data_IF_291285249252
#
_entry.id   IF_291285249252
#
_cell.length_a   1.000
_cell.length_b   1.000
_cell.length_c   1.000
_cell.angle_alpha   90.00
_cell.angle_beta   90.00
_cell.angle_gamma   90.00
#
_symmetry.space_group_name_H-M   'P 1'
#
loop_
_entity.id
_entity.type
_entity.pdbx_description
1 polymer ?
#
# COMPACT_ATOMS: atom_id res chain seq x y z
N UNK A 1 -23.80 -4.77 -15.74
CA UNK A 1 -24.46 -4.55 -17.08
C UNK A 1 -23.23 -4.70 -17.68
N UNK A 2 -23.31 -5.43 -18.68
CA UNK A 2 -22.03 -5.70 -19.74
C UNK A 2 -22.97 -4.84 -20.98
N UNK A 3 -22.40 -3.75 -21.65
CA UNK A 3 -22.53 -3.00 -22.75
C UNK A 3 -21.78 -3.79 -24.09
N UNK A 4 -22.92 -3.98 -24.66
CA UNK A 4 -22.01 -4.49 -26.18
C UNK A 4 -22.36 -3.26 -26.64
N UNK A 5 -21.04 -2.88 -27.36
CA UNK A 5 -21.21 -1.94 -28.48
C UNK A 5 -21.46 -2.61 -29.77
N UNK A 6 -22.02 -1.86 -30.70
CA UNK A 6 -22.83 -2.62 -31.99
C UNK A 6 -21.70 -2.61 -32.60
N UNK A 7 -21.22 -3.46 -33.33
CA UNK A 7 -19.65 -3.70 -34.57
C UNK A 7 -19.45 -3.30 -35.75
N UNK A 8 -20.39 -2.21 -35.82
CA UNK A 8 -20.56 -1.45 -37.36
C UNK A 8 -20.75 0.19 -37.02
N UNK A 9 -19.65 0.73 -36.09
CA UNK A 9 -18.95 2.44 -36.03
C UNK A 9 -18.16 2.63 -36.89
N UNK A 10 -17.18 2.48 -37.71
CA UNK A 10 -15.47 2.34 -38.13
C UNK A 10 -15.17 3.37 -37.18
N UNK A 11 -15.78 4.36 -36.74
CA UNK A 11 -15.40 5.93 -37.00
C UNK A 11 -14.71 6.30 -35.00
N UNK A 12 -15.08 5.20 -34.00
CA UNK A 12 -14.65 5.56 -32.39
C UNK A 12 -13.92 4.36 -31.94
N UNK A 13 -12.43 4.41 -32.35
CA UNK A 13 -11.41 3.89 -32.13
C UNK A 13 -11.17 4.49 -30.22
N UNK A 14 -11.67 4.53 -29.12
CA UNK A 14 -10.97 4.14 -27.76
C UNK A 14 -9.84 3.17 -27.77
N UNK A 15 -8.95 3.83 -26.99
CA UNK A 15 -7.98 2.65 -26.55
C UNK A 15 -8.33 2.03 -25.49
N UNK A 16 -8.73 0.82 -25.05
CA UNK A 16 -8.66 -0.03 -24.09
C UNK A 16 -8.08 0.14 -22.64
N UNK A 17 -9.31 0.61 -21.82
CA UNK A 17 -8.95 1.13 -20.51
C UNK A 17 -9.24 3.14 -20.42
N UNK A 18 -9.55 3.13 -21.48
CA UNK A 18 -10.19 4.77 -21.49
C UNK A 18 -11.63 5.04 -20.70
N UNK A 19 -12.20 6.12 -20.27
CA UNK A 19 -13.15 6.42 -19.57
C UNK A 19 -13.81 6.94 -20.59
N UNK A 20 -14.91 6.85 -20.61
CA UNK A 20 -15.94 6.83 -21.29
C UNK A 20 -17.52 7.08 -21.02
N UNK A 21 -18.11 8.40 -21.36
CA UNK A 21 -19.30 8.41 -20.76
C UNK A 21 -20.55 7.88 -21.66
N UNK A 22 -21.60 7.01 -21.19
CA UNK A 22 -22.26 6.64 -22.17
C UNK A 22 -23.52 7.75 -22.21
N UNK A 23 -24.05 8.39 -23.43
CA UNK A 23 -25.19 8.73 -23.25
C UNK A 23 -26.24 8.33 -24.51
N UNK A 24 -27.25 8.16 -23.36
CA UNK A 24 -28.66 7.91 -24.13
C UNK A 24 -29.39 9.05 -24.00
N UNK A 25 -30.26 9.01 -25.39
CA UNK A 25 -31.06 9.94 -25.39
C UNK A 25 -32.34 9.69 -25.53
N UNK A 26 -33.59 10.24 -25.68
CA UNK A 26 -34.79 9.86 -25.14
C UNK A 26 -35.47 9.01 -26.19
N UNK A 27 -34.41 8.84 -26.98
CA UNK A 27 -34.89 7.73 -27.88
C UNK A 27 -34.29 6.53 -27.90
N UNK A 28 -33.23 6.58 -27.01
CA UNK A 28 -32.55 5.09 -26.71
C UNK A 28 -31.75 5.43 -27.19
N UNK A 29 -31.29 6.10 -28.02
CA UNK A 29 -29.62 5.80 -28.81
C UNK A 29 -28.40 6.18 -28.36
N UNK A 30 -27.46 5.45 -28.21
CA UNK A 30 -26.33 5.76 -27.72
C UNK A 30 -25.27 6.60 -27.84
N UNK A 31 -25.28 7.78 -27.75
CA UNK A 31 -23.57 8.29 -27.64
C UNK A 31 -22.52 8.14 -27.00
N UNK A 32 -21.37 7.89 -27.01
CA UNK A 32 -20.16 7.70 -26.72
C UNK A 32 -19.44 9.25 -26.63
N UNK A 33 -18.91 9.45 -25.78
CA UNK A 33 -18.12 10.70 -24.77
C UNK A 33 -16.66 10.25 -24.13
N UNK A 34 -15.20 10.40 -24.87
CA UNK A 34 -14.58 10.31 -24.43
C UNK A 34 -14.37 11.06 -23.28
N UNK A 35 -14.19 11.00 -21.75
CA UNK A 35 -13.64 11.63 -21.29
C UNK A 35 -12.19 11.81 -20.79
N UNK A 36 -11.56 10.68 -20.43
CA UNK A 36 -9.61 10.55 -20.92
C UNK A 36 -9.56 9.32 -21.28
N UNK A 37 -8.18 9.75 -22.01
CA UNK A 37 -7.77 8.75 -22.47
C UNK A 37 -6.49 8.22 -22.24
N UNK A 38 -6.60 7.02 -21.78
CA UNK A 38 -5.29 6.58 -21.01
C UNK A 38 -4.34 6.57 -22.27
N UNK A 39 -3.26 6.79 -21.65
CA UNK A 39 -1.90 6.78 -22.25
C UNK A 39 -0.88 6.05 -22.11
N UNK A 40 -1.28 4.18 -22.62
CA UNK A 40 -0.37 2.76 -22.02
C UNK A 40 0.35 2.93 -23.12
N UNK A 41 1.98 2.67 -22.58
CA UNK A 41 2.66 2.27 -23.03
C UNK A 41 2.29 0.72 -23.87
N UNK A 42 2.88 0.62 -25.04
CA UNK A 42 2.60 -0.76 -25.68
C UNK A 42 3.27 -1.73 -24.79
N UNK A 43 3.80 -1.58 -23.58
CA UNK A 43 5.23 -2.85 -23.31
C UNK A 43 4.72 -2.93 -21.73
N UNK A 44 3.58 -2.30 -21.35
CA UNK A 44 2.63 -2.25 -20.17
C UNK A 44 1.37 -2.70 -19.76
N UNK A 45 0.82 -2.59 -21.30
CA UNK A 45 -0.70 -3.14 -21.30
C UNK A 45 -1.29 -3.87 -20.88
N UNK A 46 -0.73 -5.10 -20.06
CA UNK A 46 -0.82 -6.40 -19.69
C UNK A 46 -1.03 -6.02 -17.94
N UNK A 47 -0.24 -5.13 -16.84
CA UNK A 47 -0.65 -4.71 -16.05
C UNK A 47 -1.65 -3.67 -15.52
N UNK A 48 -1.98 -2.98 -16.26
CA UNK A 48 -2.65 -1.70 -15.97
C UNK A 48 -3.88 -2.18 -16.18
N UNK A 49 -4.37 -3.26 -17.02
CA UNK A 49 -5.81 -4.06 -17.47
C UNK A 49 -6.51 -4.95 -16.39
N UNK A 50 -4.96 -5.49 -15.75
CA UNK A 50 -5.37 -6.27 -14.72
C UNK A 50 -6.30 -5.51 -13.50
N UNK A 51 -5.88 -4.46 -13.31
CA UNK A 51 -6.90 -3.66 -12.15
C UNK A 51 -8.11 -3.02 -12.65
N UNK A 52 -8.54 -3.21 -14.17
CA UNK A 52 -9.92 -2.70 -14.22
C UNK A 52 -10.53 -4.05 -14.79
N UNK A 53 -10.33 -5.39 -14.54
CA UNK A 53 -10.58 -6.23 -15.67
C UNK A 53 -12.02 -6.68 -14.83
N UNK A 54 -13.34 -6.76 -14.88
CA UNK A 54 -14.44 -7.34 -14.84
C UNK A 54 -14.24 -8.68 -15.12
N UNK A 55 -15.02 -9.50 -14.05
CA UNK A 55 -14.87 -10.98 -14.39
C UNK A 55 -14.13 -11.93 -13.45
N UNK A 56 -12.79 -11.21 -12.89
CA UNK A 56 -12.30 -12.13 -11.84
C UNK A 56 -12.53 -11.41 -10.16
N UNK A 57 -12.62 -12.38 -9.87
CA UNK A 57 -13.31 -12.37 -8.80
C UNK A 57 -12.85 -12.95 -7.19
N UNK A 58 -11.88 -11.99 -6.22
CA UNK A 58 -12.13 -10.61 -5.99
C UNK A 58 -11.39 -9.48 -7.38
N UNK A 59 -11.62 -8.51 -8.14
CA UNK A 59 -11.09 -7.62 -8.76
C UNK A 59 -9.81 -6.84 -7.71
N UNK A 60 -8.36 -6.48 -8.06
CA UNK A 60 -7.35 -6.21 -7.50
C UNK A 60 -8.47 -4.66 -6.65
N UNK A 61 -9.00 -3.97 -7.90
CA UNK A 61 -9.50 -2.64 -7.27
C UNK A 61 -10.50 -3.05 -5.79
N UNK A 62 -11.13 -4.70 -6.25
CA UNK A 62 -12.36 -4.37 -5.00
C UNK A 62 -11.07 -4.76 -3.83
N UNK A 63 -10.17 -5.61 -3.81
CA UNK A 63 -8.91 -6.11 -2.33
C UNK A 63 -8.61 -4.31 -1.85
N UNK A 64 -8.25 -3.61 -2.84
CA UNK A 64 -7.99 -2.47 -2.59
C UNK A 64 -9.24 -1.42 -1.19
N UNK A 65 -10.21 -1.37 -2.11
CA UNK A 65 -11.30 -0.81 -1.43
C UNK A 65 -11.53 -1.48 -0.08
N UNK A 66 -11.66 -3.34 -0.08
CA UNK A 66 -11.76 -3.37 1.05
C UNK A 66 -10.69 -3.31 2.36
N UNK A 67 -9.43 -3.13 1.75
CA UNK A 67 -8.61 -2.76 2.59
C UNK A 67 -8.60 -1.41 2.96
N UNK A 68 -8.98 -1.14 2.44
CA UNK A 68 -8.99 0.78 2.57
C UNK A 68 -10.05 0.78 3.96
N UNK A 69 -11.33 0.15 3.66
CA UNK A 69 -12.37 0.06 4.43
C UNK A 69 -11.83 -0.49 5.97
N UNK A 70 -10.92 -1.89 5.98
CA UNK A 70 -10.47 -2.24 7.26
C UNK A 70 -9.67 -1.57 7.73
N UNK A 71 -8.77 -0.46 7.03
CA UNK A 71 -7.81 -0.17 7.70
C UNK A 71 -8.80 1.62 8.54
N UNK A 72 -9.49 2.09 8.00
CA UNK A 72 -10.66 3.30 8.64
C UNK A 72 -11.00 2.72 9.66
N UNK A 73 -11.72 1.07 9.71
CA UNK A 73 -12.60 0.79 11.40
C UNK A 73 -11.41 -0.22 11.98
N UNK A 74 -10.45 0.02 11.43
CA UNK A 74 -8.97 -0.62 12.50
C UNK A 74 -8.97 1.37 13.17
N UNK A 75 -8.52 1.89 12.63
CA UNK A 75 -8.31 3.04 13.39
C UNK A 75 -9.46 3.78 14.17
N UNK A 76 -10.49 3.80 13.87
CA UNK A 76 -11.31 4.12 14.29
C UNK A 76 -11.80 3.57 15.77
N UNK A 77 -11.30 2.05 16.08
CA UNK A 77 -11.42 1.27 17.16
C UNK A 77 -10.32 1.03 18.05
N UNK A 78 -9.53 1.77 17.42
CA UNK A 78 -8.57 1.75 18.42
C UNK A 78 -8.67 3.05 19.19
N UNK A 79 -8.86 4.34 18.15
CA UNK A 79 -9.67 5.60 18.65
C UNK A 79 -10.36 5.58 19.69
N UNK A 80 -11.81 4.33 19.78
CA UNK A 80 -12.44 4.46 20.60
C UNK A 80 -11.63 3.60 21.51
N UNK A 81 -10.76 2.98 21.55
CA UNK A 81 -10.07 2.26 22.92
C UNK A 81 -9.52 3.14 23.19
N UNK A 82 -8.93 4.63 23.22
CA UNK A 82 -7.84 5.59 23.85
C UNK A 82 -6.34 5.06 23.59
N UNK A 83 -6.25 4.58 22.16
CA UNK A 83 -5.19 4.48 21.44
C UNK A 83 -4.79 5.74 20.73
N UNK A 84 -3.41 5.79 21.04
CA UNK A 84 -3.07 7.08 20.17
C UNK A 84 -2.15 6.09 18.87
N UNK A 85 -2.70 6.75 17.56
CA UNK A 85 -1.86 6.60 16.68
C UNK A 85 -0.48 7.04 16.37
N UNK A 86 0.46 6.54 16.48
CA UNK A 86 1.84 6.42 16.30
C UNK A 86 3.02 6.37 14.77
N UNK A 87 3.73 6.89 14.64
CA UNK A 87 4.38 6.58 13.61
C UNK A 87 5.74 7.27 14.26
N UNK A 88 6.59 6.18 13.87
CA UNK A 88 7.97 6.01 14.11
C UNK A 88 8.48 5.33 12.57
N UNK A 89 10.45 5.58 12.20
CA UNK A 89 11.24 5.81 11.41
C UNK A 89 10.87 4.43 11.23
N UNK A 90 10.86 4.29 9.70
CA UNK A 90 11.27 2.91 8.94
C UNK A 90 12.71 2.51 8.50
N UNK A 91 13.55 3.47 8.80
CA UNK A 91 14.95 3.55 8.60
C UNK A 91 15.75 3.57 9.46
N UNK A 92 16.45 2.69 10.13
CA UNK A 92 17.17 2.98 11.69
C UNK A 92 18.86 2.52 11.34
N UNK A 93 19.31 3.09 12.47
CA UNK A 93 20.40 2.64 12.17
C UNK A 93 21.24 1.24 13.42
N UNK A 94 20.34 1.10 14.19
CA UNK A 94 20.38 -0.29 14.71
C UNK A 94 19.21 -0.60 14.56
N UNK A 95 18.48 -1.93 13.91
CA UNK A 95 17.39 -2.81 14.11
C UNK A 95 17.40 -3.75 15.20
N UNK A 96 16.19 -3.94 15.07
CA UNK A 96 15.66 -5.22 16.46
C UNK A 96 16.66 -6.59 16.11
N UNK A 97 17.58 -7.18 16.68
CA UNK A 97 17.91 -8.19 16.83
C UNK A 97 17.48 -9.00 16.50
N UNK A 98 16.39 -9.61 15.56
CA UNK A 98 15.70 -10.94 15.22
C UNK A 98 16.49 -11.47 14.39
N UNK A 99 17.20 -12.67 15.29
CA UNK A 99 18.19 -13.79 14.67
C UNK A 99 17.77 -14.67 13.51
N UNK A 100 16.76 -14.36 13.47
CA UNK A 100 15.39 -15.59 11.95
C UNK A 100 15.71 -14.51 11.02
N UNK A 101 15.48 -13.26 11.09
CA UNK A 101 15.35 -12.10 9.51
C UNK A 101 16.77 -11.79 8.81
N UNK A 102 17.14 -11.91 7.79
CA UNK A 102 17.64 -10.90 7.18
C UNK A 102 17.17 -9.43 6.98
N UNK A 103 18.50 -8.50 7.39
CA UNK A 103 17.97 -7.19 7.29
C UNK A 103 17.91 -6.48 5.92
N UNK A 104 17.29 -5.73 4.84
CA UNK A 104 17.70 -4.55 4.31
C UNK A 104 18.16 -3.94 4.71
N UNK A 105 19.41 -3.41 4.16
CA UNK A 105 20.40 -2.51 3.98
C UNK A 105 20.09 -1.38 2.99
N UNK A 106 20.42 -0.26 3.67
CA UNK A 106 20.28 0.88 2.67
C UNK A 106 21.48 2.04 2.85
N UNK A 107 22.13 1.89 1.81
CA UNK A 107 23.35 2.65 0.97
C UNK A 107 23.34 3.87 0.79
N UNK A 108 23.64 4.82 1.04
CA UNK A 108 23.70 6.19 1.15
C UNK A 108 24.40 6.53 0.24
N UNK A 109 24.49 7.79 -1.11
CA UNK A 109 25.32 7.62 -1.74
C UNK A 109 26.33 8.62 -1.18
N UNK A 110 27.84 7.95 -0.83
CA UNK A 110 28.85 9.23 -0.64
C UNK A 110 29.31 9.29 -1.53
N UNK A 111 29.42 11.55 -1.24
CA UNK A 111 29.63 12.33 -1.70
C UNK A 111 31.20 12.39 -1.85
N UNK A 112 31.62 11.88 -2.56
CA UNK A 112 33.36 11.65 -2.62
C UNK A 112 33.95 12.36 -2.56
N UNK A 113 33.62 14.06 -1.93
CA UNK A 113 34.50 15.36 -2.17
C UNK A 113 34.27 15.54 -0.49
N UNK A 114 33.90 15.08 0.19
CA UNK A 114 33.74 15.61 1.75
C UNK A 114 34.40 14.82 2.90
N UNK A 115 35.07 14.90 3.34
CA UNK A 115 35.91 14.55 5.02
C UNK A 115 34.84 14.15 6.16
N UNK A 116 33.88 13.95 5.54
CA UNK A 116 32.63 13.24 6.41
C UNK A 116 32.87 11.87 6.94
N UNK A 117 32.80 11.66 7.89
CA UNK A 117 33.00 10.10 8.66
C UNK A 117 31.51 9.41 7.82
N UNK A 118 32.12 8.42 7.15
CA UNK A 118 30.76 7.70 6.65
C UNK A 118 29.44 7.57 7.32
N UNK A 119 28.60 8.08 6.68
CA UNK A 119 27.62 7.86 7.03
C UNK A 119 26.98 6.50 7.73
N UNK A 120 26.32 6.13 8.84
CA UNK A 120 26.05 4.98 9.26
C UNK A 120 24.89 4.08 8.19
N UNK A 121 25.27 2.67 8.09
CA UNK A 121 24.37 2.08 7.30
C UNK A 121 23.25 1.95 7.93
N UNK A 122 22.20 2.09 7.22
CA UNK A 122 20.68 2.06 7.74
C UNK A 122 20.46 0.59 7.19
N UNK A 123 19.59 0.42 7.78
CA UNK A 123 18.42 -0.63 8.04
C UNK A 123 16.81 -0.10 8.09
N UNK A 124 16.17 -1.08 6.68
CA UNK A 124 14.91 -1.26 7.10
C UNK A 124 14.40 -1.93 8.11
N UNK A 125 13.02 -1.26 8.70
CA UNK A 125 12.68 -2.28 9.97
C UNK A 125 11.77 -3.23 9.40
N UNK A 126 11.96 -4.59 10.77
CA UNK A 126 11.59 -5.93 10.35
C UNK A 126 9.78 -5.94 10.97
N UNK A 127 10.28 -4.92 12.22
CA UNK A 127 8.93 -4.84 13.32
C UNK A 127 8.74 -3.26 13.79
N UNK A 128 8.30 -2.37 13.72
CA UNK A 128 8.30 -1.19 15.20
C UNK A 128 8.39 -0.92 16.26
N UNK A 129 8.42 -2.36 16.61
CA UNK A 129 7.93 -2.59 18.06
C UNK A 129 9.30 -2.33 18.96
N UNK A 130 10.03 -2.09 18.58
CA UNK A 130 11.38 -1.68 19.44
C UNK A 130 11.48 -0.53 19.52
N UNK A 131 11.01 0.59 18.36
CA UNK A 131 10.77 2.36 18.95
C UNK A 131 9.46 2.53 19.75
N UNK A 132 8.61 1.33 19.02
CA UNK A 132 7.51 1.64 20.11
C UNK A 132 7.15 1.82 21.36
N UNK A 133 8.37 0.67 21.66
CA UNK A 133 8.60 0.06 22.93
C UNK A 133 9.52 1.69 24.26
N UNK A 134 10.34 2.25 23.21
CA UNK A 134 10.59 3.36 23.67
C UNK A 134 10.35 4.76 23.93
N UNK A 135 9.05 4.51 23.31
CA UNK A 135 7.65 5.53 23.50
C UNK A 135 7.07 5.28 24.64
N UNK A 136 6.88 3.71 24.85
CA UNK A 136 6.05 3.49 26.46
C UNK A 136 7.37 3.82 27.30
N UNK A 137 8.51 3.60 27.34
CA UNK A 137 9.36 4.13 28.36
C UNK A 137 9.14 6.00 27.87
N UNK A 138 9.03 6.63 27.40
CA UNK A 138 8.59 8.10 27.59
C UNK A 138 7.17 8.31 28.19
N UNK A 139 6.60 7.72 28.02
CA UNK A 139 5.19 7.52 28.95
C UNK A 139 3.97 7.64 28.57
N UNK A 140 3.70 7.06 27.19
CA UNK A 140 2.92 6.81 26.30
C UNK A 140 2.29 5.85 26.92
N UNK A 141 1.07 5.12 27.05
CA UNK A 141 0.38 4.26 27.80
C UNK A 141 -0.46 3.21 26.69
N UNK A 142 -0.94 3.84 25.86
CA UNK A 142 -1.90 3.14 24.78
C UNK A 142 -1.59 3.61 23.39
N UNK A 143 -0.67 3.09 22.31
CA UNK A 143 -0.25 3.22 21.43
C UNK A 143 -0.35 2.24 20.34
N UNK A 144 -0.69 2.57 19.28
CA UNK A 144 -0.69 1.76 17.73
C UNK A 144 -0.24 1.96 16.96
N UNK A 145 0.31 1.42 15.94
CA UNK A 145 1.19 1.41 14.48
C UNK A 145 0.68 0.97 13.07
N UNK A 146 0.06 1.87 12.16
CA UNK A 146 0.02 0.63 10.78
C UNK A 146 1.04 1.08 9.91
N UNK A 147 2.28 0.55 10.01
CA UNK A 147 3.20 0.94 9.08
C UNK A 147 3.71 -0.33 8.36
N UNK A 148 4.66 0.28 7.22
CA UNK A 148 5.42 -0.70 6.46
C UNK A 148 6.67 -1.72 6.74
N UNK A 149 6.59 -2.95 7.15
CA UNK A 149 7.89 -3.71 7.60
C UNK A 149 8.34 -4.70 6.37
N UNK A 150 9.60 -4.26 6.63
CA UNK A 150 10.41 -5.01 5.39
C UNK A 150 11.22 -6.84 5.96
N UNK A 151 11.05 -7.68 5.18
CA UNK A 151 11.80 -8.70 6.25
C UNK A 151 12.63 -9.49 4.46
N UNK A 152 13.94 -9.70 4.61
CA UNK A 152 14.85 -9.88 3.33
C UNK A 152 14.42 -11.58 3.22
N UNK A 153 14.35 -12.35 2.10
CA UNK A 153 14.10 -13.55 1.85
C UNK A 153 13.17 -14.42 1.96
N UNK A 154 11.73 -13.46 2.55
CA UNK A 154 10.79 -13.90 3.22
C UNK A 154 10.02 -14.10 1.76
N UNK A 155 10.05 -14.62 0.71
CA UNK A 155 9.37 -14.63 -0.86
C UNK A 155 8.46 -16.12 -1.04
N UNK A 156 7.07 -15.85 -0.51
CA UNK A 156 5.98 -17.08 -1.15
C UNK A 156 4.51 -16.92 -1.27
N UNK A 157 4.06 -17.49 -1.46
CA UNK A 157 2.11 -17.45 -1.78
C UNK A 157 1.71 -17.02 -1.03
N UNK A 158 2.10 -16.45 0.65
CA UNK A 158 1.27 -15.73 1.75
C UNK A 158 2.97 -14.90 1.97
N UNK A 159 4.08 -14.76 1.57
CA UNK A 159 4.79 -13.65 2.10
C UNK A 159 5.69 -13.10 1.37
N UNK A 160 5.36 -11.55 1.37
CA UNK A 160 6.12 -10.76 0.78
C UNK A 160 6.92 -9.96 1.67
N UNK A 161 8.50 -9.56 0.83
CA UNK A 161 9.32 -8.93 1.59
C UNK A 161 8.92 -7.56 1.99
N UNK A 162 7.73 -7.02 1.47
CA UNK A 162 7.46 -5.84 2.14
C UNK A 162 6.06 -6.03 2.22
N UNK A 163 5.75 -5.64 3.54
CA UNK A 163 4.04 -6.19 4.07
C UNK A 163 3.66 -4.87 4.86
N UNK A 164 2.45 -4.46 5.55
CA UNK A 164 1.94 -3.68 6.15
C UNK A 164 1.86 -4.87 7.78
N UNK A 165 2.40 -3.88 8.73
CA UNK A 165 2.11 -4.44 10.13
C UNK A 165 0.96 -3.53 11.09
N UNK A 166 0.26 -4.38 11.99
CA UNK A 166 -0.70 -3.73 12.42
C UNK A 166 -0.12 -4.28 13.68
N UNK A 167 0.57 -3.25 14.45
CA UNK A 167 0.81 -3.63 16.32
C UNK A 167 0.76 -2.31 17.31
N UNK A 168 0.21 -2.61 18.32
CA UNK A 168 0.07 -2.25 19.39
C UNK A 168 0.79 -2.44 20.55
N UNK A 169 0.46 -1.39 21.70
CA UNK A 169 0.96 -1.78 23.05
C UNK A 169 0.22 -1.42 24.07
N UNK A 170 -0.20 -1.67 25.50
CA UNK A 170 -0.95 -0.76 26.31
C UNK A 170 0.12 -1.13 27.22
N UNK A 171 0.34 -0.48 28.17
CA UNK A 171 1.12 -0.50 29.57
C UNK A 171 0.48 -0.72 30.48
N UNK A 172 1.09 -1.09 31.52
CA UNK A 172 0.05 -1.57 33.06
C UNK A 172 -1.09 -2.36 32.49
N UNK A 173 -1.08 -3.14 31.30
CA UNK A 173 -1.82 -4.17 31.02
C UNK A 173 -1.53 -5.63 31.78
N UNK A 174 -2.72 -6.36 32.94
CA UNK A 174 -2.33 -7.83 32.73
C UNK A 174 -2.94 -8.80 31.45
N UNK A 175 -2.31 -9.66 30.88
CA UNK A 175 -2.65 -10.91 30.11
C UNK A 175 -3.95 -11.68 31.14
N UNK A 176 -5.13 -11.15 30.74
CA UNK A 176 -6.59 -12.48 30.68
C UNK A 176 -6.55 -12.88 30.31
#
# INVERSE_FOLDING_TARGET
REYFFPENNPSIFFREGSWVQVIIDDQGNQKLKLLQELWISPTSSGDILRWRRPGQNPSRMHLLKKRHQLFLETRKWFDQQGFIETETPLMVQAPSPEAQFSLMQVHGETRENENLPQKPEAFLITSPEYQMKRMLVGGFEKIFQICRCFRNGEIGPLHHPEFTMLEWYRAHGSLR
#
